data_IF_969165491252
#
_entry.id   IF_969165491252
#
_cell.length_a   1.000
_cell.length_b   1.000
_cell.length_c   1.000
_cell.angle_alpha   90.00
_cell.angle_beta   90.00
_cell.angle_gamma   90.00
#
_symmetry.space_group_name_H-M   'P 1'
#
loop_
_entity.id
_entity.type
_entity.pdbx_description
1 polymer ?
#
# COMPACT_ATOMS: atom_id res chain seq x y z
N UNK A 1 44.95 -39.98 8.71
CA UNK A 1 44.26 -39.92 7.61
C UNK A 1 42.95 -40.14 8.17
N UNK A 2 42.24 -39.33 7.82
CA UNK A 2 40.41 -39.46 8.58
C UNK A 2 39.76 -39.36 6.79
N UNK A 3 39.12 -40.61 6.70
CA UNK A 3 37.87 -40.27 5.52
C UNK A 3 36.61 -39.78 5.92
N UNK A 4 36.47 -38.88 5.09
CA UNK A 4 35.11 -38.48 5.00
C UNK A 4 34.05 -39.06 4.35
N UNK A 5 33.21 -39.73 5.04
CA UNK A 5 32.22 -40.44 4.44
C UNK A 5 31.07 -39.52 4.02
N UNK A 6 31.23 -39.06 2.60
CA UNK A 6 30.37 -38.27 2.48
C UNK A 6 29.16 -39.55 1.57
N UNK A 7 27.80 -39.52 2.66
CA UNK A 7 26.80 -40.36 1.50
C UNK A 7 26.59 -39.51 0.26
N UNK A 8 26.04 -40.52 -0.41
CA UNK A 8 25.87 -40.08 -2.04
C UNK A 8 24.95 -38.93 -1.69
N UNK A 9 24.73 -38.26 -2.16
CA UNK A 9 24.38 -37.23 -2.82
C UNK A 9 23.62 -37.31 -3.96
N UNK A 10 22.40 -38.44 -3.77
CA UNK A 10 21.58 -38.65 -5.01
C UNK A 10 21.35 -37.00 -5.73
N UNK A 11 21.24 -36.68 -6.98
CA UNK A 11 21.02 -35.79 -7.23
C UNK A 11 19.36 -35.25 -7.00
N UNK A 12 19.26 -33.86 -6.39
CA UNK A 12 18.21 -33.47 -6.21
C UNK A 12 17.47 -32.45 -7.36
N UNK A 13 16.86 -33.54 -8.03
CA UNK A 13 16.51 -33.40 -9.48
C UNK A 13 14.86 -32.50 -9.40
N UNK A 14 14.17 -31.65 -9.80
CA UNK A 14 12.53 -30.42 -9.48
C UNK A 14 11.56 -31.75 -9.65
N UNK A 15 11.18 -32.08 -8.97
CA UNK A 15 9.70 -33.10 -8.74
C UNK A 15 8.82 -32.83 -9.89
N UNK A 16 9.01 -31.74 -10.38
CA UNK A 16 7.77 -31.66 -11.77
C UNK A 16 7.80 -32.79 -12.61
N UNK A 17 7.02 -33.26 -13.26
CA UNK A 17 6.52 -34.56 -14.42
C UNK A 17 7.42 -34.03 -15.10
N UNK A 18 8.14 -34.62 -15.84
CA UNK A 18 9.42 -34.21 -17.15
C UNK A 18 10.06 -33.47 -16.96
N UNK A 19 10.10 -32.28 -16.03
CA UNK A 19 11.53 -31.68 -15.51
C UNK A 19 12.66 -32.24 -15.14
N UNK A 20 13.91 -31.76 -15.25
CA UNK A 20 14.85 -32.53 -15.11
C UNK A 20 16.05 -32.01 -14.44
N UNK A 21 15.34 -30.45 -13.79
CA UNK A 21 16.84 -29.60 -13.30
C UNK A 21 17.35 -30.01 -11.90
N UNK A 22 18.57 -30.16 -12.09
CA UNK A 22 18.65 -29.86 -10.82
C UNK A 22 19.03 -28.49 -9.54
N UNK A 23 18.61 -29.32 -8.41
CA UNK A 23 18.72 -28.26 -7.27
C UNK A 23 19.67 -28.66 -6.40
N UNK A 24 19.84 -27.19 -5.62
CA UNK A 24 20.47 -27.16 -4.54
C UNK A 24 20.15 -27.26 -3.10
N UNK A 25 20.46 -27.35 -2.15
CA UNK A 25 20.09 -26.90 -0.92
C UNK A 25 21.05 -25.71 -0.38
N UNK A 26 20.35 -24.53 -0.09
CA UNK A 26 20.57 -23.57 0.73
C UNK A 26 19.85 -23.52 1.69
N UNK A 27 20.83 -22.87 2.73
CA UNK A 27 20.62 -22.41 3.94
C UNK A 27 21.30 -20.60 4.65
N UNK A 28 20.04 -19.76 4.62
CA UNK A 28 20.15 -18.49 4.83
C UNK A 28 20.80 -18.35 6.26
N UNK A 29 22.34 -18.36 6.40
CA UNK A 29 22.95 -18.25 7.54
C UNK A 29 22.41 -17.64 8.50
N UNK A 30 21.41 -16.61 8.27
CA UNK A 30 20.87 -15.39 9.45
C UNK A 30 19.99 -16.19 10.40
N UNK A 31 18.78 -16.93 9.35
CA UNK A 31 18.26 -17.31 9.58
C UNK A 31 17.35 -18.57 10.02
N UNK A 32 18.71 -19.45 9.59
CA UNK A 32 18.87 -21.08 9.52
C UNK A 32 17.99 -21.75 8.38
N UNK A 33 16.96 -20.62 8.19
CA UNK A 33 16.19 -21.14 6.51
C UNK A 33 16.65 -22.16 5.63
N UNK A 34 16.33 -23.17 5.57
CA UNK A 34 16.59 -24.29 4.49
C UNK A 34 15.41 -24.50 3.27
N UNK A 35 16.47 -24.09 2.24
CA UNK A 35 15.16 -24.29 0.86
C UNK A 35 16.06 -25.19 -0.29
N UNK A 36 15.41 -25.38 -1.25
CA UNK A 36 16.18 -25.96 -2.74
C UNK A 36 15.96 -24.48 -3.53
N UNK A 37 16.78 -24.19 -4.22
CA UNK A 37 17.25 -23.82 -5.61
C UNK A 37 17.93 -24.21 -6.73
N UNK A 38 17.32 -23.94 -8.14
CA UNK A 38 18.24 -24.43 -9.53
C UNK A 38 19.84 -24.65 -8.71
N UNK A 39 20.99 -24.86 -9.68
CA UNK A 39 21.89 -25.68 -9.31
C UNK A 39 22.49 -24.10 -10.08
N UNK A 40 23.64 -23.20 -9.34
CA UNK A 40 23.88 -22.04 -10.06
C UNK A 40 24.43 -22.56 -11.14
N UNK A 41 24.58 -22.01 -13.05
CA UNK A 41 24.92 -22.15 -14.05
C UNK A 41 24.25 -23.40 -14.64
N UNK A 42 23.44 -23.51 -14.03
CA UNK A 42 22.07 -24.40 -14.91
C UNK A 42 20.71 -23.47 -15.25
N UNK A 43 19.78 -23.95 -16.40
CA UNK A 43 18.57 -23.47 -16.27
C UNK A 43 17.67 -23.22 -15.20
N UNK A 44 17.25 -22.33 -15.28
CA UNK A 44 16.21 -22.00 -14.69
C UNK A 44 14.93 -22.87 -15.03
N UNK A 45 14.03 -24.05 -14.38
CA UNK A 45 13.05 -24.35 -15.00
C UNK A 45 11.81 -23.95 -14.33
N UNK A 46 12.03 -22.65 -13.48
CA UNK A 46 10.76 -22.08 -12.95
C UNK A 46 10.06 -23.18 -11.47
N UNK A 47 9.89 -24.33 -11.53
CA UNK A 47 9.64 -25.02 -10.57
C UNK A 47 10.30 -24.96 -9.25
N UNK A 48 10.97 -24.73 -9.13
CA UNK A 48 11.81 -24.79 -8.14
C UNK A 48 11.26 -23.78 -6.66
N UNK A 49 10.80 -24.53 -6.12
CA UNK A 49 10.19 -24.20 -4.70
C UNK A 49 11.10 -23.03 -4.01
N UNK A 50 11.91 -22.26 -4.49
CA UNK A 50 13.10 -21.49 -3.52
C UNK A 50 13.05 -20.71 -4.65
N UNK A 51 12.61 -20.14 -5.02
CA UNK A 51 13.30 -18.60 -6.19
C UNK A 51 13.68 -17.53 -5.10
N UNK A 52 14.77 -17.56 -4.90
CA UNK A 52 15.28 -16.50 -3.61
C UNK A 52 15.13 -14.92 -4.35
N UNK A 53 14.17 -14.78 -4.98
CA UNK A 53 13.88 -12.83 -4.82
C UNK A 53 13.97 -12.27 -4.01
N UNK A 54 14.96 -11.96 -3.17
CA UNK A 54 15.26 -10.75 -2.41
C UNK A 54 14.18 -10.58 -0.99
N UNK A 55 12.95 -11.65 -0.95
CA UNK A 55 12.20 -12.12 0.08
C UNK A 55 12.42 -13.23 0.88
N UNK A 56 12.90 -13.47 2.53
CA UNK A 56 13.00 -14.09 3.05
C UNK A 56 11.46 -15.23 2.80
N UNK A 57 11.32 -16.42 3.81
CA UNK A 57 10.47 -17.25 3.51
C UNK A 57 8.98 -16.11 4.30
N UNK A 58 7.76 -16.30 3.87
CA UNK A 58 6.69 -15.46 4.05
C UNK A 58 6.53 -15.75 5.29
N UNK A 59 6.21 -14.79 6.03
CA UNK A 59 6.00 -14.53 7.69
C UNK A 59 4.20 -15.05 7.71
N UNK A 60 4.21 -15.67 8.90
CA UNK A 60 2.91 -16.21 9.89
C UNK A 60 1.57 -15.07 9.14
N UNK A 61 2.00 -13.82 8.95
CA UNK A 61 0.60 -13.49 9.18
C UNK A 61 0.24 -13.29 7.41
N UNK A 62 1.46 -13.43 6.53
CA UNK A 62 1.13 -13.47 5.42
C UNK A 62 0.53 -14.57 4.93
N UNK A 63 1.15 -15.61 5.29
CA UNK A 63 0.73 -17.20 5.28
C UNK A 63 -0.75 -17.30 5.71
N UNK A 64 -1.16 -16.73 6.66
CA UNK A 64 -2.52 -16.81 7.38
C UNK A 64 -3.40 -16.16 6.75
N UNK A 65 -2.84 -15.04 6.29
CA UNK A 65 -3.94 -14.15 5.50
C UNK A 65 -4.16 -14.97 4.10
N UNK A 66 -3.26 -15.17 3.84
CA UNK A 66 -3.37 -16.22 1.73
C UNK A 66 -4.49 -17.07 2.08
N UNK A 67 -4.57 -17.94 3.48
CA UNK A 67 -5.16 -19.31 3.71
C UNK A 67 -6.42 -18.69 3.62
N UNK A 68 -6.71 -17.26 4.71
CA UNK A 68 -8.03 -17.18 5.49
C UNK A 68 -8.76 -16.37 4.05
N UNK A 69 -8.07 -15.48 2.94
CA UNK A 69 -8.62 -14.81 1.83
C UNK A 69 -9.24 -16.71 1.02
N UNK A 70 -8.33 -16.76 0.78
CA UNK A 70 -8.64 -18.71 -0.32
C UNK A 70 -9.93 -19.06 0.29
N UNK A 71 -9.65 -19.28 1.70
CA UNK A 71 -11.05 -20.09 2.90
C UNK A 71 -12.38 -19.39 2.31
N UNK A 72 -12.35 -17.92 2.78
CA UNK A 72 -13.13 -16.92 2.20
C UNK A 72 -13.83 -16.61 0.68
N UNK A 73 -12.88 -17.48 -0.03
CA UNK A 73 -13.62 -17.05 -1.34
C UNK A 73 -14.17 -18.59 -1.88
N UNK A 74 -13.66 -19.61 -1.35
CA UNK A 74 -14.74 -20.92 -0.92
C UNK A 74 -15.86 -21.17 -0.04
N UNK A 75 -15.95 -19.96 0.56
CA UNK A 75 -16.70 -19.98 1.13
C UNK A 75 -17.68 -19.11 0.20
N UNK A 76 -17.71 -18.57 -0.53
CA UNK A 76 -18.48 -17.79 -1.39
C UNK A 76 -18.97 -18.48 -2.92
N UNK A 77 -18.29 -19.96 -3.17
CA UNK A 77 -18.54 -20.66 -3.78
C UNK A 77 -17.55 -21.07 -4.92
N UNK A 78 -16.26 -20.13 -4.79
CA UNK A 78 -15.38 -19.72 -5.81
C UNK A 78 -14.29 -20.74 -5.69
N UNK A 79 -13.53 -21.38 -6.43
CA UNK A 79 -12.49 -21.95 -6.17
C UNK A 79 -11.18 -21.54 -6.50
N UNK A 80 -10.37 -21.36 -4.98
CA UNK A 80 -9.82 -20.72 -5.02
C UNK A 80 -7.93 -21.29 -4.62
N UNK A 81 -6.79 -20.92 -5.05
CA UNK A 81 -5.80 -21.54 -5.12
C UNK A 81 -4.98 -21.09 -4.17
N UNK A 82 -4.23 -20.86 -2.92
CA UNK A 82 -2.85 -20.30 -2.25
C UNK A 82 -1.80 -20.49 -3.44
N UNK A 83 -0.78 -19.79 -2.99
CA UNK A 83 0.60 -19.11 -3.61
C UNK A 83 0.29 -19.89 -5.52
N UNK A 84 -0.39 -19.69 -5.63
CA UNK A 84 -1.06 -20.27 -7.46
C UNK A 84 0.59 -20.04 -8.09
N UNK A 85 0.95 -21.52 -8.65
CA UNK A 85 2.21 -21.49 -9.28
C UNK A 85 2.32 -20.09 -10.52
N UNK A 86 1.34 -20.39 -11.58
CA UNK A 86 1.27 -20.22 -13.10
C UNK A 86 1.81 -18.91 -13.15
N UNK A 87 0.56 -18.34 -12.40
CA UNK A 87 0.07 -16.64 -11.81
C UNK A 87 1.55 -16.47 -11.11
N UNK A 88 1.87 -16.93 -10.10
CA UNK A 88 2.50 -16.46 -8.67
C UNK A 88 1.48 -15.40 -7.75
N UNK A 89 0.52 -15.90 -8.19
CA UNK A 89 -0.73 -15.00 -7.08
C UNK A 89 -0.67 -15.59 -6.01
N UNK A 90 -0.59 -14.72 -4.55
CA UNK A 90 -0.70 -15.23 -3.41
C UNK A 90 -2.00 -15.87 -2.60
N UNK A 91 -3.26 -15.24 -3.43
CA UNK A 91 -4.32 -16.31 -3.59
C UNK A 91 -4.70 -16.27 -5.29
N UNK A 92 -5.45 -16.85 -5.91
CA UNK A 92 -5.44 -16.55 -7.13
C UNK A 92 -7.34 -17.58 -7.13
N UNK A 93 -8.15 -17.00 -7.16
CA UNK A 93 -9.67 -17.00 -7.27
C UNK A 93 -10.78 -17.16 -8.87
N UNK A 94 -10.59 -18.32 -9.21
CA UNK A 94 -11.15 -18.92 -10.30
C UNK A 94 -12.47 -18.06 -10.61
N UNK A 95 -12.33 -17.17 -11.21
CA UNK A 95 -13.74 -16.54 -11.78
C UNK A 95 -13.90 -15.43 -13.53
N UNK A 96 -14.56 -15.31 -13.57
CA UNK A 96 -14.83 -14.85 -15.19
C UNK A 96 -14.86 -13.08 -15.08
N UNK A 97 -13.68 -12.34 -15.28
CA UNK A 97 -12.06 -12.74 -15.32
C UNK A 97 -11.66 -12.91 -13.69
N UNK A 98 -10.57 -14.17 -14.25
CA UNK A 98 -10.31 -14.32 -12.68
C UNK A 98 -9.62 -13.11 -12.06
N UNK A 99 -9.69 -13.67 -10.34
CA UNK A 99 -9.18 -12.48 -9.53
C UNK A 99 -7.90 -12.67 -8.99
N UNK A 100 -6.32 -12.17 -9.17
CA UNK A 100 -5.72 -11.98 -8.19
C UNK A 100 -5.55 -11.09 -6.97
N UNK A 101 -5.43 -12.14 -5.84
CA UNK A 101 -5.31 -11.30 -4.84
C UNK A 101 -3.57 -11.49 -4.08
N UNK A 102 -3.15 -10.12 -3.57
CA UNK A 102 -1.40 -10.27 -3.52
C UNK A 102 -1.89 -9.30 -1.79
N UNK A 103 -1.14 -10.00 -1.26
CA UNK A 103 -0.79 -9.53 0.19
C UNK A 103 0.80 -8.83 0.52
N UNK A 104 0.16 -7.64 0.04
CA UNK A 104 1.67 -7.12 0.40
C UNK A 104 2.11 -6.08 1.11
N UNK A 105 2.87 -6.28 2.49
CA UNK A 105 3.84 -5.74 3.67
C UNK A 105 4.72 -4.56 3.02
N UNK A 106 5.26 -5.51 2.53
CA UNK A 106 6.87 -4.06 1.56
C UNK A 106 6.61 -3.58 0.75
N UNK A 107 7.00 -2.05 0.34
CA UNK A 107 7.17 -2.07 -0.97
C UNK A 107 7.52 -3.07 -2.11
N UNK A 108 7.27 -3.02 -3.06
CA UNK A 108 7.69 -3.81 -3.95
C UNK A 108 7.21 -2.89 -5.53
N UNK A 109 7.45 -3.65 -6.86
CA UNK A 109 6.77 -3.02 -8.12
C UNK A 109 5.27 -3.05 -8.38
N UNK A 110 4.44 -2.38 -7.92
CA UNK A 110 3.36 -2.80 -7.46
C UNK A 110 2.53 -3.07 -9.14
N UNK A 111 2.45 -1.86 -9.88
CA UNK A 111 2.03 -1.80 -11.18
C UNK A 111 2.69 -2.63 -12.12
N UNK A 112 3.88 -3.22 -12.04
CA UNK A 112 4.33 -4.71 -13.13
C UNK A 112 4.12 -5.90 -12.34
N UNK A 113 4.35 -5.93 -11.28
CA UNK A 113 3.48 -7.31 -10.77
C UNK A 113 1.84 -7.36 -11.29
N UNK A 114 1.04 -5.91 -11.30
CA UNK A 114 -0.36 -6.18 -11.74
C UNK A 114 -0.49 -6.31 -13.16
N UNK A 115 0.64 -5.38 -14.01
CA UNK A 115 0.43 -6.21 -15.52
C UNK A 115 0.87 -7.59 -15.75
N UNK A 116 1.89 -8.37 -15.03
CA UNK A 116 2.11 -9.70 -14.95
C UNK A 116 0.92 -10.31 -14.90
N UNK A 117 0.52 -10.13 -13.84
CA UNK A 117 -1.17 -10.70 -13.59
C UNK A 117 -2.40 -9.98 -14.04
N UNK A 118 -2.29 -9.20 -14.91
CA UNK A 118 -3.34 -8.72 -16.13
C UNK A 118 -2.89 -9.53 -17.46
N UNK A 119 -1.36 -9.96 -17.83
CA UNK A 119 -1.19 -10.66 -18.63
C UNK A 119 -1.52 -12.13 -18.64
N UNK A 120 -1.86 -12.68 -17.64
CA UNK A 120 -2.56 -13.72 -17.34
C UNK A 120 -4.06 -13.91 -17.33
N UNK A 121 -5.23 -13.03 -17.82
CA UNK A 121 -5.99 -12.47 -18.00
C UNK A 121 -6.79 -12.21 -16.25
N UNK A 122 -6.15 -11.87 -15.20
CA UNK A 122 -7.11 -11.96 -13.94
C UNK A 122 -6.64 -10.30 -13.89
N UNK A 123 -8.18 -9.53 -13.16
CA UNK A 123 -8.23 -8.47 -12.05
C UNK A 123 -6.97 -9.05 -11.28
N UNK A 124 -6.26 -7.78 -10.93
CA UNK A 124 -5.79 -7.61 -9.47
C UNK A 124 -6.55 -6.68 -8.37
N UNK A 125 -6.34 -7.19 -7.13
CA UNK A 125 -6.73 -7.25 -5.56
C UNK A 125 -5.51 -6.88 -4.49
N UNK A 126 -4.40 -6.00 -4.41
CA UNK A 126 -3.74 -5.47 -3.26
C UNK A 126 -4.50 -5.66 -2.21
N UNK A 127 -4.31 -6.53 -1.12
CA UNK A 127 -4.16 -6.09 0.54
C UNK A 127 -3.16 -5.58 1.29
N UNK A 128 -3.47 -4.68 1.49
CA UNK A 128 -1.86 -4.01 2.23
C UNK A 128 -2.51 -4.46 3.97
N UNK A 129 -1.50 -5.03 4.86
CA UNK A 129 -1.94 -5.09 5.89
C UNK A 129 -1.74 -4.10 6.78
N UNK A 130 -2.33 -3.52 8.34
CA UNK A 130 -1.69 -2.80 9.13
C UNK A 130 -0.43 -2.77 9.35
N UNK A 131 0.67 -3.78 9.07
CA UNK A 131 1.52 -4.36 9.18
C UNK A 131 2.87 -3.67 8.25
N UNK A 132 1.99 -3.00 7.15
CA UNK A 132 2.46 -2.48 6.34
C UNK A 132 2.50 -0.69 6.04
N UNK A 133 3.27 -0.62 6.99
CA UNK A 133 3.60 0.72 7.50
C UNK A 133 4.51 1.83 6.78
N UNK A 134 4.48 1.61 5.82
CA UNK A 134 6.17 2.07 4.67
C UNK A 134 5.48 3.48 4.16
N UNK A 135 5.83 4.38 4.39
CA UNK A 135 5.03 5.56 2.82
C UNK A 135 4.86 5.08 2.00
N UNK A 136 6.01 4.16 1.13
CA UNK A 136 5.67 3.76 -0.06
C UNK A 136 4.66 3.02 -0.60
N UNK A 137 4.22 2.28 0.64
CA UNK A 137 3.03 0.96 0.48
C UNK A 137 1.58 1.96 0.60
N UNK A 138 2.09 2.72 1.25
CA UNK A 138 0.93 3.66 1.63
C UNK A 138 0.75 4.56 0.27
N UNK A 139 1.73 4.91 -0.35
CA UNK A 139 1.15 5.95 -1.70
C UNK A 139 0.88 5.00 -2.44
N UNK A 140 1.12 3.65 -2.77
CA UNK A 140 0.40 2.89 -3.97
C UNK A 140 -1.13 2.15 -3.94
N UNK A 141 -1.31 2.57 -2.39
CA UNK A 141 -2.79 2.13 -1.86
C UNK A 141 -3.65 2.74 -2.38
N UNK A 142 -3.63 4.26 -2.63
CA UNK A 142 -4.80 4.81 -3.72
C UNK A 142 -4.49 5.02 -5.32
N UNK A 143 -3.39 4.22 -5.64
CA UNK A 143 -2.81 4.43 -7.38
C UNK A 143 -3.02 2.62 -7.87
N UNK A 144 -2.62 1.42 -6.93
CA UNK A 144 -3.29 0.66 -7.71
C UNK A 144 -5.05 0.14 -7.41
N UNK A 145 -5.07 -0.70 -7.86
CA UNK A 145 -6.47 -1.61 -7.53
C UNK A 145 -5.84 -2.39 -5.41
N UNK A 146 -6.31 -1.52 -5.04
CA UNK A 146 -5.65 -1.89 -3.56
C UNK A 146 -6.51 -1.32 -2.41
N UNK A 147 -6.07 -2.33 -1.46
CA UNK A 147 -7.21 -2.02 0.08
C UNK A 147 -6.51 -2.02 1.50
N UNK A 148 -6.82 -1.53 2.33
CA UNK A 148 -5.82 -2.18 3.39
C UNK A 148 -6.62 -3.31 4.04
N UNK A 149 -6.46 -4.43 4.25
CA UNK A 149 -6.70 -5.40 5.40
C UNK A 149 -6.53 -5.83 6.76
N UNK A 150 -7.57 -5.76 7.56
CA UNK A 150 -7.43 -5.69 9.01
C UNK A 150 -7.79 -6.88 9.93
N UNK A 151 -7.02 -7.20 10.68
CA UNK A 151 -7.97 -8.39 11.31
C UNK A 151 -8.37 -7.91 12.64
N UNK A 152 -9.48 -8.17 13.41
CA UNK A 152 -9.79 -8.24 14.76
C UNK A 152 -10.38 -9.32 15.65
N UNK A 153 -10.69 -8.91 16.66
CA UNK A 153 -11.25 -9.59 17.15
C UNK A 153 -12.84 -9.88 17.70
N UNK A 154 -13.23 -10.89 17.70
CA UNK A 154 -14.74 -11.06 17.27
C UNK A 154 -15.68 -10.06 17.87
N UNK A 155 -16.64 -9.30 17.68
CA UNK A 155 -17.43 -8.40 18.23
C UNK A 155 -16.79 -7.12 18.42
N UNK A 156 -15.59 -6.82 17.90
CA UNK A 156 -14.63 -5.56 18.32
C UNK A 156 -14.31 -4.97 17.26
N UNK A 157 -14.42 -3.70 17.14
CA UNK A 157 -14.35 -3.28 15.83
C UNK A 157 -12.99 -2.32 16.00
N UNK A 158 -12.35 -2.11 17.20
CA UNK A 158 -11.38 -1.59 17.63
C UNK A 158 -9.92 -2.24 18.20
N UNK A 159 -9.95 -3.52 18.45
CA UNK A 159 -8.91 -4.18 18.61
C UNK A 159 -8.49 -5.06 17.81
N UNK A 160 -7.53 -4.93 17.44
CA UNK A 160 -6.47 -5.74 16.54
C UNK A 160 -6.18 -6.79 16.94
N UNK A 161 -6.37 -7.85 16.58
CA UNK A 161 -6.23 -9.21 16.65
C UNK A 161 -4.97 -9.50 15.80
N UNK A 162 -4.22 -10.89 16.36
CA UNK A 162 -2.60 -11.54 15.75
C UNK A 162 -3.00 -12.44 15.57
N UNK A 163 -4.17 -13.36 14.75
CA UNK A 163 -4.25 -15.01 14.67
C UNK A 163 -2.69 -15.86 14.42
N UNK A 164 -2.04 -15.45 13.75
CA UNK A 164 -0.71 -15.83 13.62
C UNK A 164 0.59 -16.36 14.64
N UNK A 165 -0.01 -15.30 15.37
CA UNK A 165 1.03 -15.41 17.15
C UNK A 165 0.64 -16.96 17.59
N UNK A 166 1.62 -17.34 18.34
CA UNK A 166 1.67 -18.64 18.93
C UNK A 166 0.25 -18.38 20.71
N UNK A 167 -0.41 -18.84 20.96
CA UNK A 167 -1.34 -18.77 22.17
C UNK A 167 -2.44 -17.86 21.38
N UNK A 168 -2.74 -17.49 20.44
CA UNK A 168 -4.10 -17.14 20.38
C UNK A 168 -4.84 -17.93 19.39
N UNK A 169 -6.24 -17.88 20.61
CA UNK A 169 -7.27 -19.19 20.34
C UNK A 169 -8.42 -18.13 20.36
N UNK A 170 -8.84 -17.06 20.07
CA UNK A 170 -9.77 -15.88 20.07
C UNK A 170 -10.69 -16.24 18.54
N UNK A 171 -11.73 -16.15 18.38
CA UNK A 171 -12.73 -15.85 17.27
C UNK A 171 -11.92 -14.85 16.56
N UNK A 172 -12.32 -14.52 15.27
CA UNK A 172 -11.66 -13.17 14.76
C UNK A 172 -12.67 -13.02 13.24
N UNK A 173 -12.17 -11.67 12.98
CA UNK A 173 -13.05 -10.96 11.93
C UNK A 173 -12.10 -9.79 11.02
N UNK A 174 -12.36 -10.39 9.69
CA UNK A 174 -11.35 -9.78 8.72
C UNK A 174 -12.28 -8.41 8.14
N UNK A 175 -11.57 -7.16 8.49
CA UNK A 175 -12.09 -6.05 7.46
C UNK A 175 -11.46 -5.73 6.14
N UNK A 176 -12.02 -5.13 5.41
CA UNK A 176 -11.20 -4.16 4.48
C UNK A 176 -11.74 -3.20 4.30
N UNK A 177 -10.35 -1.79 3.79
CA UNK A 177 -10.96 -0.62 4.07
C UNK A 177 -10.23 0.30 3.70
N UNK A 178 -10.29 1.52 3.73
CA UNK A 178 -8.97 2.81 2.87
C UNK A 178 -9.59 2.88 1.96
N UNK A 179 -9.71 2.36 0.88
CA UNK A 179 -10.09 2.38 -0.56
C UNK A 179 -11.52 1.66 -1.03
N UNK A 180 -12.63 1.08 0.28
CA UNK A 180 -13.90 0.98 -0.41
C UNK A 180 -14.58 1.69 0.28
N UNK A 181 -15.36 2.41 -1.10
CA UNK A 181 -15.84 3.66 -1.02
C UNK A 181 -17.45 3.82 -0.89
N UNK A 182 -18.46 4.08 -0.22
CA UNK A 182 -19.80 4.34 -0.34
C UNK A 182 -19.97 6.07 -0.24
N UNK A 183 -21.26 6.79 -0.98
CA UNK A 183 -21.96 7.80 -0.86
C UNK A 183 -21.05 8.67 0.58
N UNK A 184 -21.19 9.75 0.04
CA UNK A 184 -20.92 11.06 1.42
C UNK A 184 -22.41 11.36 1.13
N UNK A 185 -22.48 12.13 2.69
CA UNK A 185 -24.17 12.29 2.92
C UNK A 185 -24.83 13.36 2.00
N UNK A 186 -24.29 14.24 1.20
CA UNK A 186 -24.72 15.12 0.21
C UNK A 186 -24.61 14.30 -1.46
N UNK A 187 -24.61 13.45 -1.62
CA UNK A 187 -24.02 12.20 -3.15
C UNK A 187 -23.08 12.95 -3.72
N UNK A 188 -22.21 14.19 -3.40
CA UNK A 188 -21.25 14.86 -4.33
C UNK A 188 -20.18 13.48 -3.66
N UNK A 189 -19.45 13.20 -3.51
CA UNK A 189 -18.41 12.43 -2.97
C UNK A 189 -18.41 11.43 -2.91
N UNK A 190 -17.50 10.34 -2.97
CA UNK A 190 -17.15 9.04 -2.81
C UNK A 190 -16.35 9.34 -1.62
N UNK A 191 -16.89 8.11 -0.17
CA UNK A 191 -15.79 8.69 1.00
C UNK A 191 -15.47 7.13 1.34
N UNK A 192 -14.64 6.85 2.42
CA UNK A 192 -14.35 5.28 2.99
C UNK A 192 -15.63 5.08 3.36
N UNK A 193 -15.59 3.97 3.58
CA UNK A 193 -16.59 3.02 4.30
C UNK A 193 -16.02 2.86 5.60
N UNK A 194 -14.90 2.82 5.84
CA UNK A 194 -14.26 2.63 7.29
C UNK A 194 -13.86 0.84 7.08
N UNK A 195 -14.07 0.24 8.20
CA UNK A 195 -13.93 -0.97 8.45
C UNK A 195 -14.65 -1.86 7.43
N UNK A 196 -15.02 -2.18 6.30
CA UNK A 196 -15.98 -2.82 6.05
C UNK A 196 -15.70 -4.71 6.17
N UNK A 197 -16.52 -4.88 6.12
CA UNK A 197 -17.19 -6.43 6.07
C UNK A 197 -15.93 -7.58 4.86
N UNK A 198 -14.48 -8.14 5.36
CA UNK A 198 -13.89 -8.78 3.96
C UNK A 198 -14.50 -9.67 3.42
N UNK A 199 -15.76 -10.41 3.93
CA UNK A 199 -16.68 -11.43 2.90
C UNK A 199 -17.32 -10.96 2.12
N UNK A 200 -17.78 -9.89 2.46
CA UNK A 200 -18.82 -9.17 1.83
C UNK A 200 -18.09 -7.72 0.60
N UNK A 201 -17.42 -7.33 1.02
CA UNK A 201 -16.14 -6.73 0.08
C UNK A 201 -15.46 -8.01 -1.13
N UNK A 202 -14.84 -9.13 -0.86
CA UNK A 202 -15.05 -10.25 -1.90
C UNK A 202 -16.00 -10.10 -2.81
N UNK A 203 -16.87 -11.09 -1.45
CA UNK A 203 -18.17 -11.15 -2.65
C UNK A 203 -18.87 -9.96 -3.54
N UNK A 204 -18.68 -9.10 -3.41
CA UNK A 204 -19.21 -7.53 -3.85
C UNK A 204 -18.30 -7.39 -5.25
N UNK A 205 -17.08 -7.96 -5.38
CA UNK A 205 -15.29 -7.65 -6.29
C UNK A 205 -15.70 -9.06 -6.74
N UNK A 206 -16.57 -10.00 -6.50
CA UNK A 206 -16.05 -11.62 -7.76
C UNK A 206 -17.45 -11.12 -8.31
N UNK A 207 -18.54 -10.65 -7.89
CA UNK A 207 -19.65 -10.67 -8.46
C UNK A 207 -19.69 -9.14 -9.31
N UNK A 208 -18.70 -8.59 -9.71
CA UNK A 208 -18.67 -7.55 -10.20
C UNK A 208 -19.77 -6.42 -10.16
N UNK A 209 -19.71 -6.41 -8.72
CA UNK A 209 -20.92 -5.29 -8.16
C UNK A 209 -20.10 -3.93 -7.83
N UNK A 210 -19.07 -4.62 -6.97
CA UNK A 210 -18.16 -3.49 -6.97
C UNK A 210 -16.54 -3.70 -7.74
N UNK A 211 -16.33 -2.65 -8.61
CA UNK A 211 -14.57 -2.11 -9.27
C UNK A 211 -13.99 -1.16 -8.47
N UNK A 212 -12.72 -1.24 -8.78
CA UNK A 212 -11.53 -0.14 -9.25
C UNK A 212 -11.75 0.58 -10.02
N UNK A 213 -12.41 1.97 -9.52
CA UNK A 213 -11.66 3.52 -10.23
C UNK A 213 -10.75 4.24 -9.74
N UNK A 214 -10.27 4.93 -10.72
CA UNK A 214 -9.17 5.93 -10.74
C UNK A 214 -7.71 5.45 -11.38
N UNK A 215 -6.67 5.83 -11.22
CA UNK A 215 -5.87 6.89 -10.25
C UNK A 215 -7.05 7.81 -10.73
N UNK A 216 -7.37 9.07 -10.33
CA UNK A 216 -7.67 10.70 -10.69
C UNK A 216 -9.37 10.27 -10.97
N UNK A 217 -10.20 9.83 -10.50
CA UNK A 217 -11.28 9.63 -10.78
C UNK A 217 -11.92 10.88 -9.76
N UNK A 218 -12.62 11.51 -10.55
CA UNK A 218 -13.55 12.83 -9.67
C UNK A 218 -14.42 12.57 -8.90
N UNK A 219 -14.43 13.27 -7.39
CA UNK A 219 -15.22 13.17 -6.71
C UNK A 219 -14.84 11.95 -5.61
N UNK A 220 -14.23 11.21 -5.55
CA UNK A 220 -13.09 10.19 -4.58
C UNK A 220 -12.63 11.04 -4.09
N UNK A 221 -12.55 10.72 -2.76
CA UNK A 221 -11.83 11.87 -1.81
C UNK A 221 -10.34 11.62 -2.28
N UNK A 222 -9.81 10.29 -2.53
CA UNK A 222 -8.41 10.33 -3.31
C UNK A 222 -8.14 10.13 -4.38
N UNK A 223 -9.18 10.53 -5.41
CA UNK A 223 -9.18 10.32 -6.46
C UNK A 223 -9.38 8.75 -7.10
N UNK A 224 -9.30 7.59 -6.01
CA UNK A 224 -9.26 6.73 -6.56
C UNK A 224 -10.12 5.86 -5.37
N UNK A 225 -10.82 4.38 -5.69
CA UNK A 225 -11.24 3.42 -4.61
C UNK A 225 -12.02 2.31 -5.53
N UNK A 226 -12.03 1.53 -4.37
CA UNK A 226 -13.38 0.16 -4.84
C UNK A 226 -14.92 0.89 -4.47
N UNK A 227 -15.47 1.18 -5.39
CA UNK A 227 -16.89 1.46 -5.66
C UNK A 227 -18.08 0.66 -6.05
N UNK A 228 -19.18 0.48 -5.56
CA UNK A 228 -20.10 0.26 -6.87
C UNK A 228 -20.51 1.14 -7.97
N UNK A 229 -20.55 0.48 -9.40
CA UNK A 229 -20.78 1.73 -10.39
C UNK A 229 -22.28 2.60 -10.29
N UNK A 230 -23.56 2.13 -9.57
CA UNK A 230 -24.34 2.70 -9.52
C UNK A 230 -24.36 4.00 -8.55
N UNK A 231 -23.37 3.40 -7.45
CA UNK A 231 -22.66 4.95 -6.62
C UNK A 231 -22.25 5.88 -7.24
N UNK A 232 -21.30 5.39 -8.37
CA UNK A 232 -20.15 6.42 -8.89
C UNK A 232 -21.66 7.37 -9.91
N UNK A 233 -22.16 6.59 -10.43
CA UNK A 233 -23.02 7.52 -11.43
C UNK A 233 -24.19 8.07 -10.89
N UNK A 234 -24.83 8.04 -9.66
CA UNK A 234 -24.89 8.74 -8.81
C UNK A 234 -24.84 9.74 -8.21
N UNK A 235 -23.02 9.49 -8.24
CA UNK A 235 -22.45 10.72 -7.55
C UNK A 235 -22.40 11.68 -9.01
N UNK A 236 -21.74 11.34 -10.09
CA UNK A 236 -21.68 11.76 -11.30
C UNK A 236 -23.14 12.63 -11.78
N UNK A 237 -23.76 12.17 -11.54
CA UNK A 237 -24.99 13.11 -12.00
C UNK A 237 -25.65 14.17 -10.90
N UNK A 238 -25.18 13.90 -9.54
CA UNK A 238 -25.71 14.99 -8.43
C UNK A 238 -24.67 15.74 -8.90
N UNK A 239 -23.04 15.72 -8.85
CA UNK A 239 -22.50 16.60 -9.19
C UNK A 239 -22.72 17.63 -10.54
N UNK A 240 -23.33 16.76 -11.43
CA UNK A 240 -23.71 17.61 -12.80
C UNK A 240 -25.17 18.83 -12.55
N UNK A 241 -25.99 18.28 -11.57
CA UNK A 241 -27.06 18.93 -11.19
C UNK A 241 -26.65 20.41 -10.43
N UNK A 242 -25.35 20.00 -9.71
CA UNK A 242 -25.00 21.06 -8.68
C UNK A 242 -24.50 22.38 -9.64
N UNK A 243 -23.36 21.76 -10.87
CA UNK A 243 -22.92 22.70 -11.77
C UNK A 243 -23.91 23.18 -12.71
N UNK A 244 -25.12 22.78 -13.25
CA UNK A 244 -26.21 23.29 -13.94
C UNK A 244 -26.75 24.19 -13.07
N UNK A 245 -26.67 24.34 -11.46
CA UNK A 245 -27.29 25.31 -10.58
C UNK A 245 -26.43 26.72 -10.50
N UNK A 246 -25.31 26.66 -10.89
CA UNK A 246 -24.50 27.40 -10.17
C UNK A 246 -24.55 28.87 -11.34
N UNK A 247 -25.51 30.10 -11.98
CA UNK A 247 -25.62 30.85 -12.43
C UNK A 247 -24.27 31.09 -12.75
N UNK A 248 -24.23 31.05 -14.14
CA UNK A 248 -22.72 31.83 -14.79
C UNK A 248 -22.64 33.38 -14.01
N UNK A 249 -21.70 33.77 -13.65
CA UNK A 249 -20.94 35.10 -12.94
C UNK A 249 -21.88 36.27 -13.83
N UNK A 250 -22.96 37.17 -13.31
CA UNK A 250 -23.46 38.11 -14.33
C UNK A 250 -22.47 38.82 -14.23
N UNK A 251 -21.79 39.12 -15.41
CA UNK A 251 -20.70 40.27 -15.99
C UNK A 251 -21.22 41.38 -15.34
N UNK A 252 -21.64 41.98 -14.11
CA UNK A 252 -22.08 43.51 -13.90
C UNK A 252 -21.09 44.18 -14.98
N UNK A 253 -21.87 44.67 -15.45
CA UNK A 253 -21.78 45.79 -17.28
C UNK A 253 -20.97 46.34 -16.75
N UNK A 254 -19.65 47.09 -15.99
CA UNK A 254 -18.77 48.59 -15.67
C UNK A 254 -19.59 49.51 -15.85
N UNK A 255 -20.66 50.47 -15.55
CA UNK A 255 -21.02 51.45 -15.82
C UNK A 255 -19.70 52.53 -17.30
N UNK A 256 -20.96 52.41 -18.02
CA UNK A 256 -19.77 53.05 -19.17
C UNK A 256 -19.56 54.51 -18.48
N UNK A 257 -18.24 54.94 -18.52
CA UNK A 257 -17.91 56.12 -18.44
C UNK A 257 -18.36 57.42 -19.37
N UNK A 258 -19.31 58.04 -19.08
CA UNK A 258 -19.80 59.21 -19.98
C UNK A 258 -18.70 59.97 -20.73
N UNK A 259 -18.08 59.54 -21.37
CA UNK A 259 -17.40 60.52 -22.34
C UNK A 259 -18.33 61.73 -22.48
N UNK A 260 -17.93 63.27 -21.83
CA UNK A 260 -18.59 64.36 -21.82
C UNK A 260 -16.86 65.16 -22.41
N UNK A 261 -17.19 64.97 -24.36
CA UNK A 261 -16.23 65.61 -24.88
C UNK A 261 -15.87 67.18 -24.81
N UNK A 262 -15.05 67.68 -24.55
CA UNK A 262 -14.76 69.25 -24.42
C UNK A 262 -13.29 69.64 -24.57
N UNK A 263 -12.57 69.71 -26.00
CA UNK A 263 -12.09 70.87 -26.28
C UNK A 263 -11.24 71.37 -26.34
N UNK A 264 -10.28 71.25 -25.86
CA UNK A 264 -8.69 71.63 -26.78
C UNK A 264 -8.10 73.27 -26.53
N UNK A 265 -6.91 73.44 -26.49
CA UNK A 265 -5.85 74.21 -26.53
C UNK A 265 -5.44 75.34 -25.96
N UNK A 266 -4.31 75.31 -25.50
CA UNK A 266 -3.06 76.26 -24.82
C UNK A 266 -1.47 75.84 -24.67
N UNK A 267 -0.92 75.86 -25.14
CA UNK A 267 0.62 75.73 -25.48
C UNK A 267 1.53 77.01 -24.46
N UNK A 268 2.43 76.21 -24.09
CA UNK A 268 3.93 76.73 -24.01
C UNK A 268 5.23 75.64 -23.34
N UNK A 269 5.92 76.03 -23.82
CA UNK A 269 7.53 75.15 -24.08
C UNK A 269 8.71 75.54 -22.93
N UNK A 270 9.89 74.90 -22.75
CA UNK A 270 10.75 74.34 -21.73
C UNK A 270 11.37 75.77 -21.14
N UNK A 271 12.31 75.34 -20.29
CA UNK A 271 13.83 74.38 -20.29
C UNK A 271 14.04 73.35 -19.37
N UNK A 272 15.43 72.43 -19.99
CA UNK A 272 16.33 71.99 -19.78
C UNK A 272 17.23 71.74 -18.23
N UNK A 273 17.24 70.47 -18.05
CA UNK A 273 18.84 70.31 -17.69
C UNK A 273 18.74 68.52 -17.47
N UNK A 274 20.61 68.29 -17.83
CA UNK A 274 20.95 67.30 -18.05
C UNK A 274 21.58 66.11 -16.75
N UNK A 275 22.54 65.23 -17.24
CA UNK A 275 22.54 63.74 -16.77
C UNK A 275 23.55 64.24 -15.31
N UNK A 276 23.69 62.38 -15.16
CA UNK A 276 23.88 61.20 -15.51
C UNK A 276 23.63 60.07 -14.74
N UNK A 277 24.06 58.60 -14.86
CA UNK A 277 23.95 57.37 -15.16
C UNK A 277 24.43 57.07 -13.28
N UNK A 278 23.96 55.95 -12.89
CA UNK A 278 24.55 54.55 -11.56
C UNK A 278 23.66 53.39 -11.89
N UNK A 279 24.41 52.30 -11.29
CA UNK A 279 23.89 51.08 -11.45
C UNK A 279 23.40 50.63 -9.97
N UNK A 280 22.39 49.64 -10.03
CA UNK A 280 22.54 48.82 -8.83
C UNK A 280 22.12 49.17 -7.24
N UNK A 281 21.68 48.49 -6.18
CA UNK A 281 22.34 47.49 -5.78
C UNK A 281 21.65 46.12 -5.50
N UNK A 282 22.77 45.30 -5.15
CA UNK A 282 22.60 43.77 -4.84
C UNK A 282 21.43 43.17 -4.35
N UNK A 283 20.81 41.94 -4.38
CA UNK A 283 20.00 40.86 -3.46
C UNK A 283 20.84 39.85 -2.15
N UNK A 284 20.65 40.20 -1.04
CA UNK A 284 21.79 39.20 -0.49
C UNK A 284 20.85 38.02 -0.28
N UNK A 285 21.89 37.12 -0.45
CA UNK A 285 21.73 35.53 -0.33
C UNK A 285 21.72 35.07 1.15
N UNK A 286 21.39 34.28 2.23
CA UNK A 286 21.28 33.95 3.54
C UNK A 286 22.82 32.32 3.06
N UNK A 287 23.67 32.36 3.21
CA UNK A 287 24.18 31.45 4.38
C UNK A 287 24.74 30.16 4.59
N UNK A 288 25.66 29.55 4.32
CA UNK A 288 26.12 28.50 4.59
C UNK A 288 25.88 28.26 6.25
N UNK A 289 26.00 26.87 6.78
CA UNK A 289 26.60 26.63 7.86
C UNK A 289 26.17 24.93 7.98
N UNK A 290 26.69 23.87 8.98
CA UNK A 290 28.29 23.34 8.32
C UNK A 290 27.94 21.86 8.06
N UNK A 291 29.02 21.17 7.64
CA UNK A 291 29.42 19.81 7.80
C UNK A 291 30.03 19.27 9.25
N UNK A 292 29.28 18.05 9.57
CA UNK A 292 29.89 17.19 10.46
C UNK A 292 30.67 15.86 10.51
N UNK A 293 31.52 15.75 10.79
CA UNK A 293 32.67 14.85 10.89
C UNK A 293 33.01 13.70 10.78
N UNK A 294 33.51 12.82 10.32
CA UNK A 294 33.46 11.12 10.46
C UNK A 294 34.33 10.36 11.22
N UNK A 295 34.61 9.19 11.30
CA UNK A 295 35.21 8.60 12.22
C UNK A 295 35.63 8.53 13.98
N UNK A 296 36.41 7.70 14.65
CA UNK A 296 36.40 6.21 14.27
C UNK A 296 35.16 5.79 15.57
N UNK A 297 35.32 4.65 16.15
CA UNK A 297 36.95 3.45 16.28
C UNK A 297 36.16 2.11 16.58
N UNK A 298 37.22 1.31 17.29
CA UNK A 298 37.07 -0.23 17.28
C UNK A 298 37.16 -0.34 19.03
N UNK A 299 37.07 -2.06 19.54
CA UNK A 299 36.85 -2.75 20.80
C UNK A 299 35.90 -2.59 21.47
N UNK A 300 36.18 -3.67 22.28
CA UNK A 300 36.49 -5.24 22.48
C UNK A 300 35.07 -6.15 23.67
N UNK A 301 35.87 -7.44 23.43
CA UNK A 301 34.95 -8.84 23.76
C UNK A 301 34.78 -8.40 25.40
N UNK A 302 33.95 -9.18 26.02
CA UNK A 302 34.15 -10.26 27.14
C UNK A 302 32.37 -11.00 27.40
N UNK A 303 32.46 -12.13 27.85
CA UNK A 303 32.09 -13.17 28.02
C UNK A 303 31.28 -13.22 29.63
N UNK A 304 30.45 -14.19 29.78
CA UNK A 304 29.48 -14.95 31.24
C UNK A 304 28.18 -14.99 30.93
N UNK A 305 27.67 -16.10 30.62
CA UNK A 305 27.66 -17.65 31.48
C UNK A 305 26.18 -17.70 32.48
N UNK A 306 24.85 -18.22 31.61
CA UNK A 306 24.48 -19.49 32.48
C UNK A 306 23.76 -18.85 33.95
N UNK A 307 22.08 -18.44 33.96
CA UNK A 307 21.74 -20.11 34.73
C UNK A 307 20.31 -19.97 34.81
N UNK A 308 19.35 -20.88 34.80
CA UNK A 308 18.06 -21.50 35.22
C UNK A 308 17.64 -20.93 36.11
N UNK A 309 15.99 -19.92 36.08
CA UNK A 309 14.70 -20.80 36.30
C UNK A 309 13.22 -19.86 36.20
N UNK A 310 12.33 -20.58 36.44
CA UNK A 310 10.65 -20.23 36.79
C UNK A 310 10.37 -20.73 37.94
N UNK A 311 8.91 -20.07 38.39
CA UNK A 311 7.86 -19.59 37.44
C UNK A 311 6.93 -18.44 37.98
N UNK A 312 6.08 -17.50 37.71
CA UNK A 312 5.37 -16.18 38.41
C UNK A 312 4.91 -16.43 39.37
N UNK A 313 3.70 -15.41 40.16
CA UNK A 313 2.33 -14.82 39.90
C UNK A 313 2.48 -13.06 39.91
N UNK A 314 1.74 -12.61 39.26
CA UNK A 314 0.61 -11.65 39.28
C UNK A 314 1.11 -10.03 39.35
N UNK A 315 0.19 -9.04 39.49
CA UNK A 315 0.28 -7.48 38.60
C UNK A 315 0.89 -6.54 39.55
N UNK A 316 1.49 -5.61 38.61
CA UNK A 316 1.46 -4.58 39.45
C UNK A 316 0.87 -3.32 38.04
N UNK A 317 0.02 -2.52 38.42
CA UNK A 317 -0.38 -1.42 37.50
C UNK A 317 0.30 0.10 37.83
N UNK A 318 1.19 0.82 36.90
CA UNK A 318 0.88 2.33 36.82
C UNK A 318 2.15 2.73 35.74
N UNK A 319 1.34 3.27 34.74
CA UNK A 319 1.93 4.65 34.05
C UNK A 319 3.39 4.90 33.53
N UNK A 320 3.99 5.19 32.24
CA UNK A 320 5.04 5.18 32.13
C UNK A 320 5.74 6.08 30.69
N UNK A 321 4.68 6.30 29.63
CA UNK A 321 5.27 6.70 28.76
C UNK A 321 6.30 6.18 27.55
N UNK A 322 6.10 6.29 26.11
CA UNK A 322 5.94 7.62 25.22
C UNK A 322 6.25 6.47 23.92
N UNK A 323 4.57 6.98 23.34
CA UNK A 323 4.48 6.38 22.07
C UNK A 323 3.21 6.91 21.66
N UNK A 324 2.18 7.65 22.06
CA UNK A 324 1.01 8.29 21.63
C UNK A 324 1.25 9.21 20.49
N UNK A 325 2.29 9.87 20.31
CA UNK A 325 2.19 11.16 19.46
C UNK A 325 1.60 10.50 17.76
N UNK A 326 2.37 9.53 17.06
CA UNK A 326 2.33 9.48 16.05
C UNK A 326 1.03 8.97 15.23
N UNK A 327 0.35 7.58 16.23
CA UNK A 327 -0.56 7.28 16.03
C UNK A 327 -1.94 8.18 16.24
N UNK A 328 -1.87 8.97 16.96
CA UNK A 328 -2.74 10.18 17.01
C UNK A 328 -3.04 11.30 15.66
N UNK A 329 -1.91 11.64 15.13
CA UNK A 329 -1.97 12.43 13.75
C UNK A 329 -2.09 11.71 12.59
N UNK A 330 -2.05 10.28 12.59
CA UNK A 330 -1.92 9.30 11.65
C UNK A 330 -4.07 9.31 11.60
N UNK A 331 -4.27 8.73 12.85
CA UNK A 331 -5.79 8.85 13.08
C UNK A 331 -6.69 9.60 12.82
N UNK A 332 -6.23 11.09 13.30
CA UNK A 332 -7.13 12.38 12.96
C UNK A 332 -6.95 12.58 11.00
N UNK A 333 -5.62 11.64 10.65
CA UNK A 333 -5.77 12.23 8.80
C UNK A 333 -6.68 11.07 8.59
N UNK A 334 -6.47 10.14 8.79
CA UNK A 334 -7.60 9.11 8.41
C UNK A 334 -9.05 9.55 8.51
N UNK A 335 -9.55 9.77 9.60
CA UNK A 335 -11.09 10.46 10.30
C UNK A 335 -11.72 11.21 9.72
N UNK A 336 -10.77 12.31 9.78
CA UNK A 336 -11.31 13.60 8.95
C UNK A 336 -12.00 14.49 11.04
N UNK A 337 -11.30 14.03 11.41
CA UNK A 337 -11.59 15.08 12.97
C UNK A 337 -10.08 15.16 13.75
#
# INVERSE_FOLDING_TARGET
MHGDDKLPLGDLICPEPGCRAELVAVEVRKTGTRFLRNRPGTSDCGHALGRAQSGGPPSAEHRWLQQRLAEMCGDLGHSAIQEHYESRADVWVHNTPPLAIEVQRWPTAFADRSRARQSTGANVLWLLPESASSQKAAKELFRQPAARVRVFEEGSRHVSATPWNPGHSDRVWLSIGATVMRPSADGLTLVSAGNYDAKTFLREVLDGRRRWFGPREVGFKYGSGWARPDEVEQMRAARARVKLRVPAPTLQAWPALVATDRLAVADQAPPTDTPPVAAAPSIPGPEDFPSRPASGSADAVSQAELTHKVDPPTPSVMSGSTQRGWFRRFRTWLTGV
#
